data_IF_754237222297
#
_entry.id   IF_754237222297
#
_cell.length_a   1.000
_cell.length_b   1.000
_cell.length_c   1.000
_cell.angle_alpha   90.00
_cell.angle_beta   90.00
_cell.angle_gamma   90.00
#
_symmetry.space_group_name_H-M   'P 1'
#
loop_
_entity.id
_entity.type
_entity.pdbx_description
1 polymer ?
#
# COMPACT_ATOMS: atom_id res chain seq x y z
N UNK A 1 -68.27 19.25 24.04
CA UNK A 1 -67.31 19.05 24.58
C UNK A 1 -66.25 18.26 23.61
N UNK A 2 -65.05 19.19 23.43
CA UNK A 2 -64.16 18.68 22.06
C UNK A 2 -63.65 17.20 21.86
N UNK A 3 -63.89 16.78 20.80
CA UNK A 3 -63.07 15.64 20.96
C UNK A 3 -61.36 15.47 20.34
N UNK A 4 -60.48 15.36 20.54
CA UNK A 4 -59.46 14.95 19.86
C UNK A 4 -58.83 13.70 19.57
N UNK A 5 -58.76 13.44 18.38
CA UNK A 5 -58.22 12.27 17.46
C UNK A 5 -57.02 12.20 17.56
N UNK A 6 -56.22 11.06 18.07
CA UNK A 6 -54.88 10.69 18.35
C UNK A 6 -54.21 10.01 17.09
N UNK A 7 -53.52 10.78 16.07
CA UNK A 7 -52.71 9.86 15.32
C UNK A 7 -51.82 9.36 15.94
N UNK A 8 -52.20 8.12 15.50
CA UNK A 8 -50.83 7.36 15.46
C UNK A 8 -49.50 7.36 14.47
N UNK A 9 -48.59 7.68 14.50
CA UNK A 9 -47.30 7.69 13.62
C UNK A 9 -46.54 6.33 13.90
N UNK A 10 -46.48 5.60 12.90
CA UNK A 10 -45.64 4.53 13.15
C UNK A 10 -44.14 4.79 12.43
N UNK A 11 -43.20 5.08 13.28
CA UNK A 11 -41.90 5.30 13.57
C UNK A 11 -40.81 4.14 13.01
N UNK A 12 -40.79 4.33 11.53
CA UNK A 12 -39.62 3.04 11.10
C UNK A 12 -38.33 3.42 11.54
N UNK A 13 -38.04 2.50 12.06
CA UNK A 13 -36.68 2.48 12.63
C UNK A 13 -35.88 1.97 11.66
N UNK A 14 -35.20 2.94 10.74
CA UNK A 14 -33.62 2.30 10.03
C UNK A 14 -32.57 1.73 10.87
N UNK A 15 -32.29 0.78 11.70
CA UNK A 15 -30.84 0.45 12.41
C UNK A 15 -29.74 1.07 11.16
N UNK A 16 -29.33 2.19 11.47
CA UNK A 16 -28.18 2.60 10.60
C UNK A 16 -26.73 1.45 11.03
N UNK A 17 -26.75 0.68 11.19
CA UNK A 17 -25.62 -0.40 10.93
C UNK A 17 -24.65 0.38 10.39
N UNK A 18 -23.78 1.19 11.34
CA UNK A 18 -22.58 1.51 11.17
C UNK A 18 -21.12 -0.02 10.87
N UNK A 19 -21.11 -0.24 9.86
CA UNK A 19 -20.31 -1.62 9.35
C UNK A 19 -19.25 -0.73 9.60
N UNK A 20 -18.69 -0.95 10.84
CA UNK A 20 -16.97 -0.12 10.94
C UNK A 20 -15.97 -1.50 10.12
N UNK A 21 -16.08 -0.89 8.39
CA UNK A 21 -14.69 -1.13 7.83
C UNK A 21 -13.52 -1.25 9.03
N UNK A 22 -12.87 -1.86 9.44
CA UNK A 22 -11.79 -1.46 9.74
C UNK A 22 -10.91 -1.12 8.61
N UNK A 23 -10.69 0.20 8.76
CA UNK A 23 -9.65 1.14 7.96
C UNK A 23 -8.50 -0.21 7.61
N UNK A 24 -7.82 -0.47 6.35
CA UNK A 24 -6.82 -0.85 5.78
C UNK A 24 -5.58 -0.11 6.52
N UNK A 25 -4.94 -0.53 6.97
CA UNK A 25 -3.69 0.64 7.92
C UNK A 25 -2.71 0.68 6.37
N UNK A 26 -2.82 0.01 5.39
CA UNK A 26 -1.94 0.62 4.19
C UNK A 26 -2.23 1.53 3.84
N UNK A 27 -3.90 1.89 3.35
CA UNK A 27 -4.30 2.91 2.96
C UNK A 27 -3.67 4.37 2.78
N UNK A 28 -4.04 5.32 2.17
CA UNK A 28 -3.59 6.08 2.17
C UNK A 28 -1.87 6.53 1.41
N UNK A 29 -1.44 8.05 1.63
CA UNK A 29 0.11 8.17 1.05
C UNK A 29 0.58 8.06 2.14
N UNK A 30 1.99 7.80 1.64
CA UNK A 30 3.35 6.91 2.40
C UNK A 30 4.59 7.85 1.67
N UNK A 31 5.41 8.89 2.62
CA UNK A 31 6.05 10.02 2.25
C UNK A 31 7.18 9.04 2.86
N UNK A 32 8.68 8.78 2.51
CA UNK A 32 9.97 8.55 2.90
C UNK A 32 10.74 9.44 3.74
N UNK A 33 11.15 8.84 4.45
CA UNK A 33 12.14 9.38 5.65
C UNK A 33 13.48 8.87 5.25
N UNK A 34 14.08 9.74 4.03
CA UNK A 34 15.35 8.89 4.12
C UNK A 34 16.33 9.31 4.73
N UNK A 35 16.11 10.07 6.15
CA UNK A 35 17.52 10.21 7.27
C UNK A 35 16.76 9.37 8.45
N UNK A 36 15.78 8.34 8.25
CA UNK A 36 15.65 7.25 9.17
C UNK A 36 15.80 6.11 8.32
N UNK A 37 15.92 6.41 7.28
CA UNK A 37 15.89 4.54 6.30
C UNK A 37 17.73 4.37 6.28
N UNK A 38 17.99 3.40 5.91
CA UNK A 38 19.12 2.33 5.76
C UNK A 38 18.55 1.68 4.10
N UNK A 39 19.22 3.11 3.06
CA UNK A 39 19.24 2.51 1.91
C UNK A 39 20.26 2.10 1.21
N UNK A 40 20.61 1.05 0.52
CA UNK A 40 21.48 0.77 -0.19
C UNK A 40 22.27 1.30 -1.73
N UNK A 41 21.79 2.85 -1.40
CA UNK A 41 22.17 3.37 -2.54
C UNK A 41 21.40 3.46 -4.25
N UNK A 42 20.51 2.29 -3.87
CA UNK A 42 19.53 2.50 -5.38
C UNK A 42 18.37 3.13 -5.04
N UNK A 43 17.61 2.97 -6.68
CA UNK A 43 16.64 3.84 -6.36
C UNK A 43 15.42 4.31 -5.58
N UNK A 44 14.91 5.02 -5.23
CA UNK A 44 14.39 5.51 -4.09
C UNK A 44 12.92 5.76 -4.51
N UNK A 45 12.26 4.95 -3.66
CA UNK A 45 10.64 5.26 -3.36
C UNK A 45 10.01 6.66 -3.01
N UNK A 46 10.12 7.60 -2.88
CA UNK A 46 9.89 8.96 -2.50
C UNK A 46 8.33 8.92 -2.07
N UNK A 47 7.39 8.73 -2.37
CA UNK A 47 5.77 8.50 -2.11
C UNK A 47 5.45 7.20 -2.73
N UNK A 48 4.61 7.10 -2.00
CA UNK A 48 3.79 5.43 -2.29
C UNK A 48 2.45 5.51 -2.02
N UNK A 49 1.01 5.78 -2.58
CA UNK A 49 0.06 5.63 -2.52
C UNK A 49 -0.50 4.94 -2.58
N UNK A 50 -1.38 4.40 -1.26
CA UNK A 50 -2.38 3.10 -1.87
C UNK A 50 -4.17 3.53 -1.63
N UNK A 51 -4.45 3.48 -2.86
CA UNK A 51 -5.79 3.55 -3.29
C UNK A 51 -6.87 2.75 -3.47
N UNK A 52 -7.78 3.25 -2.38
CA UNK A 52 -9.07 1.52 -2.58
C UNK A 52 -9.62 1.62 -4.16
N UNK A 53 -10.13 0.43 -4.91
CA UNK A 53 -10.94 0.10 -6.07
C UNK A 53 -11.93 -1.01 -5.72
N UNK A 54 -12.85 -0.18 -6.60
CA UNK A 54 -13.79 -1.49 -6.51
C UNK A 54 -13.21 -3.50 -6.48
N UNK A 55 -13.18 -3.55 -4.90
CA UNK A 55 -12.38 -4.97 -4.93
C UNK A 55 -10.70 -4.99 -4.98
N UNK A 56 -10.54 -3.84 -5.18
CA UNK A 56 -8.78 -3.98 -5.78
C UNK A 56 -8.20 -2.79 -5.20
N UNK A 57 -7.27 -2.17 -5.20
CA UNK A 57 -6.22 -1.43 -4.94
C UNK A 57 -5.10 -1.02 -5.98
N UNK A 58 -5.42 -0.07 -6.38
CA UNK A 58 -4.38 0.92 -6.74
C UNK A 58 -3.31 1.68 -6.31
N UNK A 59 -1.69 1.16 -6.57
CA UNK A 59 -0.72 1.37 -6.35
C UNK A 59 -0.08 2.26 -6.69
N UNK A 60 0.29 3.50 -6.33
CA UNK A 60 1.15 4.47 -7.38
C UNK A 60 2.47 4.75 -6.31
N UNK A 61 3.66 4.52 -7.28
CA UNK A 61 5.00 4.71 -6.66
C UNK A 61 5.33 5.78 -7.65
N UNK A 62 6.41 6.88 -6.88
CA UNK A 62 7.27 7.75 -7.25
C UNK A 62 8.62 8.07 -6.78
N UNK A 63 9.07 8.69 -7.49
CA UNK A 63 10.49 8.10 -6.68
C UNK A 63 11.74 8.64 -7.79
N UNK A 64 12.83 7.81 -7.22
CA UNK A 64 13.96 8.58 -8.50
C UNK A 64 14.80 7.12 -8.87
N UNK A 65 15.45 7.36 -10.32
CA UNK A 65 15.63 6.35 -10.38
C UNK A 65 17.33 5.97 -9.83
N UNK A 66 18.13 5.06 -10.33
CA UNK A 66 20.06 5.11 -9.83
C UNK A 66 20.48 6.16 -10.69
N UNK A 67 20.24 6.76 -11.36
CA UNK A 67 20.93 8.14 -12.11
C UNK A 67 20.54 9.36 -11.65
N UNK A 68 19.12 9.05 -10.37
CA UNK A 68 18.30 10.57 -9.87
C UNK A 68 17.41 11.27 -10.99
N UNK A 69 17.16 10.69 -12.01
CA UNK A 69 16.03 10.81 -12.53
C UNK A 69 14.71 10.54 -12.24
N UNK A 70 13.74 11.21 -11.86
CA UNK A 70 12.28 10.58 -12.06
C UNK A 70 11.62 9.44 -12.29
N UNK A 71 11.11 8.48 -11.46
CA UNK A 71 10.50 7.49 -11.83
C UNK A 71 9.12 7.48 -11.41
N UNK A 72 8.15 6.89 -12.13
CA UNK A 72 7.20 6.32 -11.65
C UNK A 72 6.43 5.20 -12.01
N UNK A 73 5.95 4.72 -11.33
CA UNK A 73 5.47 3.34 -11.42
C UNK A 73 3.62 2.85 -10.99
N UNK A 74 3.06 2.22 -11.84
CA UNK A 74 1.44 1.57 -11.21
C UNK A 74 1.76 0.52 -11.21
N UNK A 75 0.82 0.20 -10.25
CA UNK A 75 0.23 -1.40 -10.13
C UNK A 75 -1.39 -1.81 -9.75
N UNK A 76 -2.08 -2.45 -10.22
CA UNK A 76 -3.46 -2.19 -9.61
C UNK A 76 -3.78 -3.97 -9.39
N UNK A 77 -3.98 -4.23 -8.49
CA UNK A 77 -4.00 -5.70 -7.80
C UNK A 77 -4.98 -5.84 -6.52
N UNK A 78 -5.22 -7.20 -6.00
CA UNK A 78 -5.33 -7.24 -4.94
C UNK A 78 -4.25 -8.09 -3.44
N UNK A 79 -4.41 -7.79 -2.45
CA UNK A 79 -3.56 -8.31 -1.36
C UNK A 79 -3.54 -9.87 -1.26
N UNK A 80 -3.83 -10.51 -2.14
CA UNK A 80 -4.24 -12.43 -2.30
C UNK A 80 -2.71 -13.21 -2.80
N UNK A 81 -1.86 -12.49 -2.77
CA UNK A 81 -0.32 -13.55 -3.32
C UNK A 81 -0.14 -13.45 -4.60
N UNK A 82 -1.43 -13.01 -5.55
CA UNK A 82 -1.20 -13.53 -7.24
C UNK A 82 -0.47 -12.37 -7.55
N UNK A 83 -0.06 -12.38 -8.59
CA UNK A 83 0.63 -11.21 -9.42
C UNK A 83 -0.03 -10.72 -10.38
N UNK A 84 0.47 -9.22 -10.17
CA UNK A 84 -0.82 -8.04 -11.09
C UNK A 84 0.54 -7.44 -12.11
N UNK A 85 0.05 -7.14 -13.06
CA UNK A 85 1.42 -6.44 -14.03
C UNK A 85 1.57 -5.17 -13.52
N UNK A 86 2.87 -3.99 -13.35
CA UNK A 86 3.31 -3.26 -13.27
C UNK A 86 3.71 -2.38 -14.23
N UNK A 87 2.79 -1.02 -14.27
CA UNK A 87 3.57 -0.26 -15.58
C UNK A 87 4.18 0.97 -15.15
N UNK A 88 5.25 1.70 -15.90
CA UNK A 88 6.52 2.53 -15.77
C UNK A 88 7.60 1.97 -14.93
N UNK A 89 7.84 0.56 -14.24
CA UNK A 89 9.01 0.05 -13.60
C UNK A 89 9.91 -0.65 -14.92
N UNK A 90 11.39 -0.36 -15.04
CA UNK A 90 11.96 -0.85 -16.29
C UNK A 90 12.15 -2.08 -15.67
N UNK A 91 12.23 -2.26 -13.81
CA UNK A 91 13.26 -3.20 -13.45
C UNK A 91 12.12 -4.73 -13.11
N UNK A 92 10.76 -3.98 -12.96
CA UNK A 92 9.80 -5.28 -12.94
C UNK A 92 8.30 -5.35 -13.52
N UNK A 93 8.32 -6.62 -13.90
CA UNK A 93 7.22 -6.50 -14.85
C UNK A 93 5.55 -6.93 -14.33
N UNK A 94 6.05 -7.67 -13.13
CA UNK A 94 4.87 -8.21 -12.22
C UNK A 94 5.39 -8.03 -10.84
N UNK A 95 4.41 -7.68 -9.74
CA UNK A 95 4.43 -7.87 -7.91
C UNK A 95 3.10 -7.66 -7.61
N UNK A 96 3.47 -9.04 -6.89
CA UNK A 96 2.34 -9.95 -5.94
C UNK A 96 2.68 -9.31 -4.38
N UNK A 97 1.13 -8.95 -3.60
CA UNK A 97 1.17 -8.33 -2.14
C UNK A 97 0.23 -9.54 -1.54
N UNK A 98 0.59 -10.03 -0.38
CA UNK A 98 0.02 -10.70 0.66
C UNK A 98 0.18 -10.66 2.13
N UNK A 99 -1.26 -9.77 2.42
CA UNK A 99 -1.73 -9.94 3.53
C UNK A 99 -1.34 -11.26 4.87
N UNK A 100 -0.57 -10.41 5.70
CA UNK A 100 -0.16 -11.65 6.78
C UNK A 100 -0.96 -11.08 7.75
N UNK A 101 -1.45 -10.01 8.28
CA UNK A 101 -2.43 -9.84 9.10
C UNK A 101 -2.63 -7.64 8.97
N UNK A 102 -3.62 -7.29 9.68
CA UNK A 102 -4.02 -5.57 9.35
C UNK A 102 -2.83 -4.77 9.32
N UNK A 103 -1.77 -4.92 9.94
CA UNK A 103 -0.27 -4.31 9.41
C UNK A 103 0.48 -4.53 8.56
N UNK A 104 0.64 -5.63 8.67
CA UNK A 104 1.61 -6.78 7.41
C UNK A 104 1.38 -7.23 6.76
N UNK A 105 2.19 -6.53 5.10
CA UNK A 105 2.42 -7.26 4.05
C UNK A 105 3.35 -7.88 3.90
N UNK A 106 3.66 -9.16 2.86
CA UNK A 106 4.70 -9.22 2.38
C UNK A 106 4.22 -8.81 0.33
N UNK A 107 5.40 -8.45 0.03
CA UNK A 107 5.71 -8.65 -1.49
C UNK A 107 6.85 -9.24 -2.56
N UNK A 108 6.54 -9.35 -3.04
CA UNK A 108 7.56 -9.91 -4.26
C UNK A 108 7.83 -8.92 -6.11
N UNK A 109 8.58 -8.76 -6.59
CA UNK A 109 8.63 -8.39 -7.54
C UNK A 109 9.33 -9.03 -8.33
N UNK A 110 9.08 -9.38 -9.94
CA UNK A 110 9.37 -10.33 -11.18
C UNK A 110 9.70 -9.76 -11.58
N UNK A 111 10.85 -9.95 -12.46
CA UNK A 111 11.33 -9.71 -14.28
C UNK A 111 11.34 -10.58 -14.73
N UNK A 112 10.76 -10.94 -16.34
CA UNK A 112 11.06 -11.77 -17.23
C UNK A 112 10.52 -13.31 -16.50
N UNK A 113 9.81 -13.70 -15.57
CA UNK A 113 9.13 -14.68 -14.71
C UNK A 113 10.00 -15.17 -13.30
N UNK A 114 11.06 -14.14 -12.90
CA UNK A 114 12.03 -14.59 -12.13
C UNK A 114 11.83 -13.52 -10.55
N UNK A 115 11.58 -14.01 -9.94
CA UNK A 115 11.66 -13.38 -8.56
C UNK A 115 13.12 -12.23 -8.21
N UNK A 116 13.25 -11.14 -8.30
CA UNK A 116 14.06 -10.21 -8.38
C UNK A 116 14.18 -9.72 -6.62
N UNK A 117 13.00 -9.12 -6.46
CA UNK A 117 12.91 -8.38 -4.33
C UNK A 117 11.80 -9.14 -4.28
N UNK A 118 11.93 -9.53 -3.11
CA UNK A 118 11.26 -9.56 -2.17
C UNK A 118 11.34 -8.59 -0.51
N UNK A 119 10.03 -8.59 0.22
CA UNK A 119 10.02 -7.57 1.23
C UNK A 119 8.84 -7.75 1.89
N UNK A 120 8.96 -7.13 3.28
CA UNK A 120 7.95 -6.98 4.38
C UNK A 120 7.43 -5.32 4.15
N UNK A 121 6.24 -5.01 4.35
CA UNK A 121 5.51 -3.59 4.64
C UNK A 121 5.15 -4.54 6.47
N UNK A 122 5.29 -3.11 7.09
CA UNK A 122 4.74 -3.37 8.79
C UNK A 122 4.62 -1.97 8.92
N UNK A 123 3.03 -1.74 9.13
CA UNK A 123 2.54 -0.16 9.32
C UNK A 123 2.60 -0.04 11.06
N UNK A 124 3.04 0.47 11.73
CA UNK A 124 2.91 0.94 12.88
C UNK A 124 1.83 0.65 13.74
N UNK A 125 1.39 0.73 14.87
CA UNK A 125 0.26 0.54 15.70
C UNK A 125 -0.49 1.73 15.51
N UNK A 126 0.27 3.37 15.67
CA UNK A 126 -0.44 4.49 15.72
C UNK A 126 -0.68 4.28 14.06
N UNK A 127 -0.67 3.64 13.36
CA UNK A 127 -0.57 3.88 12.20
C UNK A 127 0.15 5.54 11.00
N UNK A 128 0.37 5.79 11.77
CA UNK A 128 1.37 6.80 11.36
C UNK A 128 2.43 6.84 10.65
N UNK A 129 3.38 5.48 10.88
CA UNK A 129 4.63 5.06 10.20
C UNK A 129 4.86 3.68 9.71
N UNK A 130 5.36 3.67 8.97
CA UNK A 130 5.93 2.44 8.17
C UNK A 130 7.37 1.72 7.84
N UNK A 131 7.33 0.50 7.99
CA UNK A 131 8.88 0.00 8.06
C UNK A 131 8.98 -0.63 6.46
N UNK A 132 9.67 -0.69 5.73
CA UNK A 132 9.38 -1.52 4.42
C UNK A 132 10.99 -1.95 3.97
N UNK A 133 11.40 -3.39 5.21
CA UNK A 133 12.76 -4.06 4.48
C UNK A 133 12.48 -5.27 3.42
N UNK A 134 13.45 -4.84 2.34
CA UNK A 134 13.46 -5.33 0.85
C UNK A 134 14.79 -6.65 1.01
N UNK A 135 14.48 -7.30 0.05
CA UNK A 135 15.75 -8.14 -0.21
C UNK A 135 16.33 -8.50 -1.68
N UNK A 136 16.82 -8.41 -2.25
CA UNK A 136 16.89 -8.62 -3.81
C UNK A 136 18.41 -8.69 -4.51
N UNK A 137 18.50 -8.69 -5.92
CA UNK A 137 19.54 -8.84 -6.73
C UNK A 137 18.99 -7.46 -7.57
N UNK A 138 19.80 -6.35 -6.89
CA UNK A 138 19.90 -5.39 -7.94
C UNK A 138 20.23 -5.16 -9.44
N UNK A 139 20.08 -4.18 -10.23
CA UNK A 139 21.03 -4.11 -11.52
C UNK A 139 22.20 -4.68 -11.51
N UNK A 140 23.15 -5.28 -12.71
CA UNK A 140 23.93 -6.02 -12.57
C UNK A 140 24.61 -7.09 -11.53
N UNK A 141 23.22 -7.71 -11.10
CA UNK A 141 23.43 -8.98 -10.08
C UNK A 141 24.00 -8.56 -9.10
N UNK A 142 23.86 -7.20 -8.43
CA UNK A 142 24.35 -6.96 -6.83
C UNK A 142 23.13 -6.82 -6.10
N UNK A 143 23.43 -7.93 -4.90
CA UNK A 143 22.49 -8.33 -4.36
C UNK A 143 22.70 -6.71 -3.08
N UNK A 144 21.12 -7.03 -2.62
CA UNK A 144 20.62 -5.91 -1.34
C UNK A 144 20.05 -6.16 -0.52
N UNK A 145 20.18 -5.23 0.06
CA UNK A 145 19.47 -5.23 1.56
C UNK A 145 19.11 -4.24 2.01
N UNK A 146 17.72 -3.18 2.43
CA UNK A 146 17.57 -2.14 2.49
C UNK A 146 16.16 -2.21 3.44
N UNK A 147 16.14 -0.58 4.35
CA UNK A 147 15.02 -1.19 5.77
C UNK A 147 14.77 0.60 5.06
N UNK A 148 13.46 1.20 4.80
CA UNK A 148 13.05 2.08 3.96
C UNK A 148 12.00 2.40 5.06
N UNK A 149 11.98 3.93 5.92
CA UNK A 149 11.06 3.95 6.79
C UNK A 149 9.97 5.15 6.17
N UNK A 150 8.76 4.80 6.50
CA UNK A 150 7.84 6.14 6.01
C UNK A 150 6.92 6.89 6.89
N UNK A 151 6.57 7.87 6.47
CA UNK A 151 5.70 8.73 7.36
C UNK A 151 4.46 8.80 6.29
N UNK A 152 3.01 8.52 7.42
CA UNK A 152 1.59 8.88 6.71
C UNK A 152 1.92 10.36 6.49
N UNK A 153 1.38 10.87 5.19
CA UNK A 153 0.47 12.02 4.50
C UNK A 153 -0.70 11.79 5.14
N UNK A 154 -0.82 13.27 5.90
CA UNK A 154 -2.41 13.30 6.88
C UNK A 154 -3.19 14.14 5.61
#
# INVERSE_FOLDING_TARGET
MKSKTLLVTLALCFATGTACFAANAQMGTWKLNVKKSKLGGMAKNSTVTYQSMLFQTKVTVDGTDEKGNPAHSEWTGRFDGKDYAVTGDPTSDMRSYRKIDDRTMEFAAKKGGKVTITGRIVVAPDGKTRTVTASGIGPKGKRFHNTAIYSKVG
#
